data_IF_990113801542
#
_entry.id   IF_990113801542
#
_cell.length_a   1.000
_cell.length_b   1.000
_cell.length_c   1.000
_cell.angle_alpha   90.00
_cell.angle_beta   90.00
_cell.angle_gamma   90.00
#
_symmetry.space_group_name_H-M   'P 1'
#
loop_
_entity.id
_entity.type
_entity.pdbx_description
1 polymer ?
#
# COMPACT_ATOMS: atom_id res chain seq x y z
N UNK A 1 9.39 -10.82 5.16
CA UNK A 1 8.79 -10.49 6.20
C UNK A 1 7.34 -10.39 5.93
N UNK A 2 6.36 -10.19 6.87
CA UNK A 2 5.29 -9.57 6.85
C UNK A 2 5.27 -8.51 7.39
N UNK A 3 4.94 -7.16 6.48
CA UNK A 3 4.65 -5.72 6.52
C UNK A 3 3.43 -4.94 6.16
N UNK A 4 2.87 -4.07 7.35
CA UNK A 4 1.76 -3.79 7.37
C UNK A 4 2.33 -1.97 6.87
N UNK A 5 1.07 -1.26 6.11
CA UNK A 5 1.59 -0.17 5.55
C UNK A 5 0.25 0.66 5.11
N UNK A 6 0.02 1.62 6.19
CA UNK A 6 -1.01 2.44 6.45
C UNK A 6 -0.38 3.92 5.71
N UNK A 7 -1.34 4.49 5.11
CA UNK A 7 -0.73 5.61 4.66
C UNK A 7 -2.30 6.33 3.74
N UNK A 8 -2.45 7.73 3.27
CA UNK A 8 -3.39 8.44 3.37
C UNK A 8 -2.74 8.21 1.22
N UNK A 9 -4.11 7.17 1.02
CA UNK A 9 -3.87 6.64 -0.50
C UNK A 9 -4.47 7.99 -1.52
N UNK A 10 -3.62 9.57 -1.33
CA UNK A 10 -3.54 10.20 -2.19
C UNK A 10 -2.55 10.94 -2.91
N UNK A 11 -2.99 11.75 -4.36
CA UNK A 11 -1.84 11.85 -5.06
C UNK A 11 -1.56 12.45 -4.21
N UNK A 12 -0.27 12.69 -3.37
CA UNK A 12 0.72 13.57 -2.76
C UNK A 12 1.98 12.81 -2.87
N UNK A 13 2.76 13.48 -2.22
CA UNK A 13 4.45 13.16 -2.78
C UNK A 13 4.57 11.85 -1.29
N UNK A 14 3.39 11.85 -0.23
CA UNK A 14 3.55 10.63 0.87
C UNK A 14 3.47 9.25 0.42
N UNK A 15 2.38 9.26 -0.34
CA UNK A 15 1.05 8.42 -0.63
C UNK A 15 1.77 7.49 -1.90
N UNK A 16 2.53 8.49 -2.72
CA UNK A 16 3.83 7.49 -3.96
C UNK A 16 4.67 7.32 -3.34
N UNK A 17 5.50 8.02 -2.20
CA UNK A 17 6.91 6.83 -1.07
C UNK A 17 6.11 5.37 -1.04
N UNK A 18 5.35 6.08 -0.08
CA UNK A 18 4.52 4.49 0.36
C UNK A 18 4.65 3.57 -0.17
N UNK A 19 4.03 3.82 -1.17
CA UNK A 19 3.27 2.84 -2.74
C UNK A 19 4.64 2.25 -3.16
N UNK A 20 5.77 3.30 -3.50
CA UNK A 20 6.89 2.94 -4.35
C UNK A 20 7.72 1.99 -3.45
N UNK A 21 7.47 2.44 -2.32
CA UNK A 21 8.45 1.56 -0.92
C UNK A 21 8.07 0.00 -0.72
N UNK A 22 6.83 -0.19 -1.00
CA UNK A 22 5.78 -1.30 -0.68
C UNK A 22 5.79 -2.21 -1.94
N UNK A 23 6.36 -2.16 -2.83
CA UNK A 23 6.62 -2.30 -4.51
C UNK A 23 8.15 -2.94 -3.97
N UNK A 24 8.93 -1.96 -3.79
CA UNK A 24 10.48 -2.44 -3.73
C UNK A 24 10.48 -3.30 -2.71
N UNK A 25 9.94 -3.68 -1.79
CA UNK A 25 9.79 -4.50 -0.64
C UNK A 25 9.02 -5.91 -1.19
N UNK A 26 8.34 -5.72 -1.94
CA UNK A 26 7.31 -6.31 -2.07
C UNK A 26 8.24 -7.54 -3.50
N UNK A 27 9.27 -7.08 -4.40
CA UNK A 27 10.13 -7.68 -4.87
C UNK A 27 11.17 -8.32 -4.32
N UNK A 28 11.59 -7.63 -3.31
CA UNK A 28 12.54 -8.06 -2.49
C UNK A 28 11.99 -9.68 -1.46
N UNK A 29 10.63 -9.73 -1.70
CA UNK A 29 9.95 -11.37 -1.46
C UNK A 29 9.23 -10.84 -0.12
N UNK A 30 9.05 -9.95 0.12
CA UNK A 30 8.59 -9.73 1.67
C UNK A 30 6.90 -9.17 1.14
N UNK A 31 5.74 -10.10 1.93
CA UNK A 31 4.44 -9.67 1.97
C UNK A 31 4.31 -8.14 2.52
N UNK A 32 3.78 -8.01 1.79
CA UNK A 32 3.45 -6.03 1.83
C UNK A 32 1.93 -6.22 1.78
N UNK A 33 1.13 -5.43 2.61
CA UNK A 33 -0.18 -5.57 3.42
C UNK A 33 -0.62 -4.00 2.80
N UNK A 34 -0.89 -3.19 2.04
CA UNK A 34 -1.25 -1.89 1.90
C UNK A 34 -2.55 -2.15 3.11
N UNK A 35 -2.58 -1.05 4.19
CA UNK A 35 -4.43 -1.15 4.70
C UNK A 35 -4.92 0.62 4.55
N UNK A 36 -5.80 0.72 3.75
CA UNK A 36 -6.18 2.41 3.18
C UNK A 36 -7.70 2.39 2.89
N UNK A 37 -8.31 3.35 2.72
CA UNK A 37 -9.52 3.82 2.82
C UNK A 37 -9.95 3.88 0.82
N UNK A 38 -8.80 3.87 -0.35
CA UNK A 38 -8.89 3.39 -1.30
C UNK A 38 -7.53 2.97 -2.03
N UNK A 39 -8.16 1.93 -2.84
CA UNK A 39 -6.55 1.68 -3.32
C UNK A 39 -5.85 2.66 -3.66
N UNK A 40 -4.23 2.47 -3.12
CA UNK A 40 -3.10 3.40 -4.21
C UNK A 40 -2.93 3.41 -5.09
N UNK A 41 -3.34 4.73 -5.84
CA UNK A 41 -3.32 5.21 -7.33
C UNK A 41 -2.12 4.16 -8.41
N UNK A 42 -0.83 4.03 -7.70
CA UNK A 42 0.31 3.28 -8.24
C UNK A 42 0.35 2.06 -7.85
N UNK A 43 -1.00 1.48 -7.36
CA UNK A 43 -1.08 -0.26 -7.10
C UNK A 43 -1.25 -1.22 -7.58
N UNK A 44 -0.35 -1.39 -8.70
CA UNK A 44 -0.60 -2.75 -9.44
C UNK A 44 -0.34 -4.24 -8.93
N UNK A 45 -1.20 -4.93 -9.12
CA UNK A 45 -1.72 -6.11 -8.15
C UNK A 45 -0.90 -7.27 -8.85
N UNK A 46 -0.12 -6.82 -9.61
CA UNK A 46 0.87 -7.95 -10.90
C UNK A 46 2.20 -8.66 -9.95
N UNK A 47 2.20 -8.26 -8.81
CA UNK A 47 3.26 -8.68 -7.64
C UNK A 47 2.39 -9.68 -6.61
N UNK A 48 2.43 -11.47 -6.94
CA UNK A 48 2.45 -12.26 -5.51
C UNK A 48 2.38 -11.46 -4.17
N UNK A 49 3.44 -10.67 -3.83
CA UNK A 49 3.22 -10.29 -2.35
C UNK A 49 2.92 -9.08 -2.33
N UNK A 50 2.30 -8.70 -2.80
CA UNK A 50 1.10 -7.42 -2.56
C UNK A 50 -0.03 -7.47 -2.57
N UNK A 51 -0.42 -6.96 -1.21
CA UNK A 51 -2.32 -7.13 -0.35
C UNK A 51 -2.81 -5.78 -0.42
N UNK A 52 -4.20 -5.69 -0.66
CA UNK A 52 -4.37 -4.48 -0.36
C UNK A 52 -5.74 -5.05 0.40
N UNK A 53 -5.91 -4.14 1.99
CA UNK A 53 -7.05 -4.06 2.32
C UNK A 53 -7.60 -2.90 2.61
N UNK A 54 -8.78 -2.68 2.02
CA UNK A 54 -9.76 -1.32 2.25
C UNK A 54 -10.89 -1.16 3.69
N UNK A 55 -10.52 -0.66 4.28
CA UNK A 55 -10.84 -0.07 5.57
C UNK A 55 -11.66 0.90 5.77
N UNK A 56 -12.93 1.62 5.96
CA UNK A 56 -13.94 2.34 6.53
C UNK A 56 -12.99 3.71 7.23
N UNK A 57 -12.57 4.92 6.49
CA UNK A 57 -12.42 5.78 6.88
C UNK A 57 -13.44 6.87 7.73
N UNK A 58 -13.55 6.66 9.23
CA UNK A 58 -13.92 7.08 10.05
C UNK A 58 -13.72 8.74 9.99
N UNK A 59 -14.51 9.97 9.84
CA UNK A 59 -14.27 11.29 10.23
C UNK A 59 -14.95 11.53 11.48
N UNK A 60 -13.70 11.85 12.50
CA UNK A 60 -14.11 12.37 14.12
C UNK A 60 -15.20 13.21 14.41
#
# INVERSE_FOLDING_TARGET
MKIGIVCYPTFGGSGVVATELGKALAKEGHQVHFITYSQPSRLDFLNENLFYHEVEFRSY
#
